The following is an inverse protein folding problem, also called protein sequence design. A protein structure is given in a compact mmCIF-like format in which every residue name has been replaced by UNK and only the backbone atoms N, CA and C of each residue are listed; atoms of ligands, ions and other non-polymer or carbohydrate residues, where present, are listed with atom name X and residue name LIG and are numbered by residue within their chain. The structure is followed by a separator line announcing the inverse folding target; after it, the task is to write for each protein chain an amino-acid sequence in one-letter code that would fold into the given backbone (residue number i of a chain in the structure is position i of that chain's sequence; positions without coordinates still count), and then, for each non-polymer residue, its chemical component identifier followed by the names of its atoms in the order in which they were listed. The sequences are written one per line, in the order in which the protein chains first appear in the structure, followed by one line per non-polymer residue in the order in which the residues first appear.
data_IF_943215049375
#
_entry.id   IF_943215049375
#
_cell.length_a   1.000
_cell.length_b   1.000
_cell.length_c   1.000
_cell.angle_alpha   90.00
_cell.angle_beta   90.00
_cell.angle_gamma   90.00
#
_symmetry.space_group_name_H-M   'P 1'
#
loop_
_entity.id
_entity.type
_entity.pdbx_description
1 polymer ?
#
# COMPACT_ATOMS: atom_id res chain seq x y z
N UNK A 1 15.41 -29.23 37.18
CA UNK A 1 16.48 -28.65 36.55
C UNK A 1 16.54 -28.82 35.40
N UNK A 2 16.35 -27.93 34.25
CA UNK A 2 16.53 -27.66 32.76
C UNK A 2 17.91 -28.72 32.10
N UNK A 3 17.72 -29.36 31.12
CA UNK A 3 18.49 -30.00 30.50
C UNK A 3 19.52 -28.86 29.42
N UNK A 4 20.75 -27.93 29.95
CA UNK A 4 21.00 -27.44 28.99
C UNK A 4 21.79 -27.96 27.62
N UNK A 5 21.08 -27.14 26.43
CA UNK A 5 20.66 -27.53 25.20
C UNK A 5 23.08 -27.41 24.52
N UNK A 6 23.78 -28.34 24.66
CA UNK A 6 24.26 -28.50 23.82
C UNK A 6 24.71 -27.21 22.18
N UNK A 7 25.20 -26.56 21.82
CA UNK A 7 25.18 -25.57 20.57
C UNK A 7 26.00 -26.57 19.75
N UNK A 8 25.74 -26.97 18.59
CA UNK A 8 26.61 -28.01 18.14
C UNK A 8 27.38 -26.70 16.96
N UNK A 9 28.34 -26.89 16.95
CA UNK A 9 29.23 -25.91 15.96
C UNK A 9 29.38 -26.10 14.74
N UNK A 10 28.75 -27.00 13.99
CA UNK A 10 28.76 -27.26 13.05
C UNK A 10 26.78 -27.23 12.25
N UNK A 11 26.50 -26.49 12.81
CA UNK A 11 25.20 -25.80 13.05
C UNK A 11 25.41 -24.73 12.06
N UNK A 12 25.58 -24.87 10.88
CA UNK A 12 25.07 -23.37 10.20
C UNK A 12 23.85 -22.84 10.03
N UNK A 13 23.45 -21.77 10.99
CA UNK A 13 22.42 -21.07 11.74
C UNK A 13 22.35 -19.46 10.57
N UNK A 14 21.68 -19.66 9.42
CA UNK A 14 21.12 -18.87 8.55
C UNK A 14 20.72 -17.41 9.83
N UNK A 15 21.30 -16.28 10.30
CA UNK A 15 21.22 -15.28 10.56
C UNK A 15 20.64 -14.36 9.18
N UNK A 16 19.94 -14.88 8.51
CA UNK A 16 18.73 -13.75 7.85
C UNK A 16 17.82 -13.11 8.73
N UNK A 17 17.48 -11.38 8.76
CA UNK A 17 16.72 -11.09 9.17
C UNK A 17 15.48 -11.13 8.18
N UNK A 18 14.41 -11.81 8.55
CA UNK A 18 13.21 -12.29 7.48
C UNK A 18 12.99 -10.88 6.97
N UNK A 19 13.23 -10.74 5.82
CA UNK A 19 12.66 -9.57 5.26
C UNK A 19 11.19 -9.78 4.92
N UNK A 20 10.40 -8.73 5.62
CA UNK A 20 8.73 -8.94 5.50
C UNK A 20 8.48 -9.12 3.90
N UNK A 21 8.04 -9.98 3.86
CA UNK A 21 7.39 -10.51 2.07
C UNK A 21 7.34 -8.97 1.61
N UNK A 22 7.85 -8.56 0.59
CA UNK A 22 7.87 -7.75 -0.02
C UNK A 22 6.55 -7.87 -0.65
N UNK A 23 5.19 -7.19 -0.44
CA UNK A 23 3.69 -7.16 -0.52
C UNK A 23 3.85 -6.85 -1.52
N UNK A 24 3.55 -8.44 -2.97
CA UNK A 24 3.82 -7.98 -4.12
C UNK A 24 2.39 -7.06 -4.33
N UNK A 25 3.02 -5.74 -4.67
CA UNK A 25 1.80 -4.73 -5.35
C UNK A 25 1.47 -4.99 -6.31
N UNK A 26 1.18 -6.33 -7.23
CA UNK A 26 0.27 -6.99 -7.74
C UNK A 26 -0.97 -7.77 -6.65
N UNK A 27 -0.84 -7.47 -5.62
CA UNK A 27 -2.39 -8.37 -4.95
C UNK A 27 -3.19 -7.11 -4.36
N UNK A 28 -4.32 -7.32 -5.02
CA UNK A 28 -5.35 -6.27 -4.60
C UNK A 28 -5.61 -6.41 -3.13
N UNK A 29 -5.12 -5.40 -2.25
CA UNK A 29 -5.66 -5.21 -1.36
C UNK A 29 -7.34 -5.26 -0.82
N UNK A 30 -7.43 -5.90 -0.27
CA UNK A 30 -9.09 -5.39 0.36
C UNK A 30 -9.70 -4.28 0.69
N UNK A 31 -10.70 -3.59 -0.38
CA UNK A 31 -11.05 -2.62 0.28
C UNK A 31 -11.53 -2.17 2.18
N UNK A 32 -11.60 -0.95 2.04
CA UNK A 32 -11.69 -1.06 4.05
C UNK A 32 -13.30 -0.17 3.61
N UNK A 33 -13.79 -0.95 4.73
CA UNK A 33 -15.48 -0.53 4.82
C UNK A 33 -16.11 0.80 4.42
N UNK A 34 -15.18 1.62 4.81
CA UNK A 34 -15.08 2.81 4.50
C UNK A 34 -15.22 3.46 2.81
N UNK A 35 -13.73 2.57 2.24
CA UNK A 35 -14.22 2.61 1.01
C UNK A 35 -14.76 2.18 0.17
N UNK A 36 -15.63 1.20 0.39
CA UNK A 36 -17.12 0.38 -0.15
C UNK A 36 -17.79 1.26 -0.04
N UNK A 37 -18.18 1.87 1.04
CA UNK A 37 -19.34 3.05 1.59
C UNK A 37 -19.50 4.38 0.55
N UNK A 38 -18.09 4.73 0.18
CA UNK A 38 -17.68 5.31 -0.57
C UNK A 38 -17.71 5.13 -2.36
N UNK A 39 -17.43 4.07 -2.61
CA UNK A 39 -17.56 3.59 -4.19
C UNK A 39 -18.97 3.39 -4.29
N UNK A 40 -19.75 3.07 -3.35
CA UNK A 40 -21.14 2.62 -3.43
C UNK A 40 -21.73 4.32 -3.51
N UNK A 41 -21.43 5.30 -2.94
CA UNK A 41 -22.25 6.70 -3.15
C UNK A 41 -21.50 7.13 -4.43
N UNK A 42 -20.81 6.94 -5.38
CA UNK A 42 -19.79 7.23 -6.47
C UNK A 42 -21.43 7.59 -7.52
N UNK A 43 -21.44 8.92 -8.29
CA UNK A 43 -22.53 9.26 -9.20
C UNK A 43 -21.68 8.27 -10.34
N UNK A 44 -23.22 8.14 -11.72
CA UNK A 44 -22.80 6.95 -12.45
C UNK A 44 -22.22 7.59 -13.28
N UNK A 45 -20.90 6.54 -13.70
CA UNK A 45 -19.43 7.10 -14.66
C UNK A 45 -18.25 8.12 -14.16
N UNK A 46 -18.35 8.40 -12.86
CA UNK A 46 -17.40 8.72 -12.25
C UNK A 46 -16.37 7.38 -11.19
N UNK A 47 -15.75 7.36 -10.94
CA UNK A 47 -14.19 6.68 -10.57
C UNK A 47 -14.25 6.97 -9.33
N UNK A 48 -13.24 6.54 -8.17
CA UNK A 48 -12.37 7.00 -6.72
C UNK A 48 -11.21 6.06 -7.17
N UNK A 49 -10.30 6.88 -7.23
CA UNK A 49 -8.48 6.30 -7.01
C UNK A 49 -7.81 6.61 -5.38
N UNK A 50 -7.51 5.68 -4.76
CA UNK A 50 -7.21 5.41 -3.35
C UNK A 50 -6.30 5.08 -3.06
N UNK A 51 -5.12 5.49 -2.60
CA UNK A 51 -4.19 5.56 -1.96
C UNK A 51 -3.88 4.64 -1.22
N UNK A 52 -2.92 3.60 -1.62
CA UNK A 52 -3.05 2.32 -0.57
C UNK A 52 -1.86 2.36 0.63
N UNK A 53 -0.38 2.86 -0.32
CA UNK A 53 0.57 3.00 0.37
C UNK A 53 1.62 4.08 0.57
N UNK A 54 2.51 4.61 1.44
CA UNK A 54 2.88 5.86 1.09
C UNK A 54 2.55 6.53 2.38
N UNK A 55 3.08 8.11 2.72
CA UNK A 55 2.40 9.01 3.67
C UNK A 55 1.27 9.39 3.55
N UNK A 56 0.56 9.30 2.40
CA UNK A 56 -0.59 9.87 1.87
C UNK A 56 -1.35 8.53 1.64
N UNK A 57 -1.24 7.41 2.40
CA UNK A 57 -2.21 6.16 2.45
C UNK A 57 -3.52 6.41 3.28
N UNK A 58 -4.62 6.43 2.47
CA UNK A 58 -5.94 6.98 2.36
C UNK A 58 -6.75 7.84 1.97
N UNK A 59 -6.00 8.61 1.26
CA UNK A 59 -6.17 9.57 0.51
C UNK A 59 -6.97 9.49 -0.86
N UNK A 60 -7.83 10.05 -1.21
CA UNK A 60 -8.97 9.81 -2.25
C UNK A 60 -9.38 10.87 -3.26
N UNK A 61 -9.66 10.19 -4.48
CA UNK A 61 -9.41 11.24 -5.47
C UNK A 61 -10.49 10.95 -6.01
N UNK A 62 -11.57 11.76 -6.55
CA UNK A 62 -12.79 11.13 -7.69
C UNK A 62 -12.51 11.71 -8.87
N UNK A 63 -12.62 10.68 -9.69
CA UNK A 63 -12.35 10.86 -10.68
C UNK A 63 -13.59 10.95 -12.33
N UNK A 64 -14.10 12.62 -12.28
CA UNK A 64 -14.98 12.79 -12.69
C UNK A 64 -14.56 13.14 -14.20
N UNK A 65 -13.43 13.67 -14.58
CA UNK A 65 -13.43 14.17 -15.57
C UNK A 65 -13.11 12.83 -16.64
N UNK A 66 -12.95 13.11 -18.14
CA UNK A 66 -12.74 12.63 -19.13
C UNK A 66 -11.34 11.88 -18.87
N UNK A 67 -10.33 13.02 -18.50
CA UNK A 67 -9.14 12.98 -18.14
C UNK A 67 -8.56 13.77 -17.12
N UNK A 68 -8.17 12.96 -16.14
CA UNK A 68 -7.33 13.72 -15.05
C UNK A 68 -5.69 13.19 -14.86
N UNK A 69 -4.75 14.12 -15.03
CA UNK A 69 -3.50 13.71 -14.81
C UNK A 69 -3.05 14.23 -13.18
N UNK A 70 -2.58 12.89 -12.97
CA UNK A 70 -1.60 12.68 -11.76
C UNK A 70 -0.29 12.53 -11.90
N UNK A 71 0.49 13.70 -10.85
CA UNK A 71 1.75 13.49 -10.88
C UNK A 71 1.98 14.77 -9.64
N UNK A 72 3.37 15.61 -9.71
CA UNK A 72 4.21 16.52 -8.82
C UNK A 72 4.29 17.55 -9.40
N UNK A 73 3.49 17.62 -10.43
CA UNK A 73 3.72 18.90 -10.84
C UNK A 73 2.43 19.88 -10.68
N UNK A 74 3.09 21.66 -10.46
CA UNK A 74 1.95 21.78 -9.60
C UNK A 74 0.55 22.40 -10.55
N UNK A 75 0.94 21.65 -11.24
CA UNK A 75 -0.75 22.03 -13.11
C UNK A 75 -1.22 20.47 -12.90
N UNK A 76 -0.92 19.50 -11.99
CA UNK A 76 -1.33 18.29 -12.28
C UNK A 76 -2.83 18.29 -11.19
N UNK A 77 -3.96 17.51 -11.88
CA UNK A 77 -5.14 17.37 -11.66
C UNK A 77 -4.76 16.61 -9.98
N UNK A 78 -4.63 15.69 -10.08
CA UNK A 78 -3.82 14.89 -8.94
C UNK A 78 -2.62 15.46 -8.20
N UNK A 79 -2.54 16.27 -7.47
CA UNK A 79 -1.02 16.21 -6.90
C UNK A 79 -0.34 15.55 -6.16
N UNK A 80 0.61 14.38 -6.04
CA UNK A 80 1.13 13.52 -5.64
C UNK A 80 2.42 13.72 -4.99
N UNK A 81 2.10 13.98 -3.21
CA UNK A 81 3.45 15.03 -3.04
C UNK A 81 4.91 14.07 -2.59
N UNK A 82 5.01 12.26 -3.00
CA UNK A 82 6.02 11.42 -2.54
C UNK A 82 7.27 11.88 -2.42
N UNK A 83 7.43 12.78 -1.19
CA UNK A 83 9.28 13.54 -1.28
C UNK A 83 9.67 12.50 -0.87
N UNK A 84 10.25 11.40 -1.43
CA UNK A 84 11.51 10.78 -1.15
C UNK A 84 12.83 11.53 -0.98
#
# INVERSE_FOLDING_TARGET
MEPQKDIDPTATSILGVPVPDEVDASVPMPLSARDRDAVDALPAGSALLIVQRGPNSGARFLLDPEVTNAGRSPKSDIFLDDVT
#
